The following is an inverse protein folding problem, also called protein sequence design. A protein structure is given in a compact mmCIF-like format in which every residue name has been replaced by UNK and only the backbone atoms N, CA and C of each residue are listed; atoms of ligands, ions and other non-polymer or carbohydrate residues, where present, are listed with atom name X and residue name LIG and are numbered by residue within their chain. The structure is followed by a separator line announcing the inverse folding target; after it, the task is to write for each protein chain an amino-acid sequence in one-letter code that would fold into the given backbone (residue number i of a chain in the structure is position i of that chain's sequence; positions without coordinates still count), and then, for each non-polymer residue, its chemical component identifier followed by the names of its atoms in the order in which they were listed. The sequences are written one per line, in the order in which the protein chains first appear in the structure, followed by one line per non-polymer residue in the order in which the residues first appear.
data_IF_047097500670
#
_entry.id   IF_047097500670
#
_cell.length_a   1.000
_cell.length_b   1.000
_cell.length_c   1.000
_cell.angle_alpha   90.00
_cell.angle_beta   90.00
_cell.angle_gamma   90.00
#
_symmetry.space_group_name_H-M   'P 1'
#
loop_
_entity.id
_entity.type
_entity.pdbx_description
1 polymer ?
#
# COMPACT_ATOMS: atom_id res chain seq x y z
N UNK A 1 -29.07 -23.16 33.03
CA UNK A 1 -28.62 -24.21 32.12
C UNK A 1 -28.41 -23.42 30.61
N UNK A 2 -27.19 -23.29 30.37
CA UNK A 2 -26.74 -23.10 29.23
C UNK A 2 -26.95 -24.34 27.72
N UNK A 3 -27.34 -23.47 26.88
CA UNK A 3 -26.86 -24.56 25.61
C UNK A 3 -26.93 -23.29 24.50
N UNK A 4 -25.45 -22.24 24.34
CA UNK A 4 -25.38 -22.33 23.25
C UNK A 4 -24.70 -22.91 22.11
N UNK A 5 -25.55 -22.82 21.28
CA UNK A 5 -25.19 -23.14 19.62
C UNK A 5 -24.42 -22.65 19.06
N UNK A 6 -23.06 -23.94 19.35
CA UNK A 6 -21.60 -23.65 18.79
C UNK A 6 -21.98 -23.58 17.12
N UNK A 7 -22.58 -22.92 16.06
CA UNK A 7 -22.71 -22.48 14.76
C UNK A 7 -21.74 -22.28 14.59
N UNK A 8 -21.03 -23.61 13.69
CA UNK A 8 -19.66 -23.57 13.20
C UNK A 8 -19.37 -22.43 12.40
N UNK A 9 -18.08 -21.59 12.33
CA UNK A 9 -17.31 -20.70 10.87
C UNK A 9 -17.38 -21.99 10.30
N UNK A 10 -18.38 -21.93 9.24
CA UNK A 10 -18.27 -22.62 8.08
C UNK A 10 -17.04 -21.34 7.30
N UNK A 11 -15.78 -22.00 7.21
CA UNK A 11 -14.73 -21.25 6.36
C UNK A 11 -15.49 -21.14 5.22
N UNK A 12 -15.72 -19.73 4.77
CA UNK A 12 -16.21 -18.84 3.46
C UNK A 12 -15.27 -19.70 2.27
N UNK A 13 -16.02 -20.48 1.42
CA UNK A 13 -15.10 -21.11 0.16
C UNK A 13 -13.85 -20.02 -0.35
N UNK A 14 -12.55 -20.05 -0.12
CA UNK A 14 -11.74 -19.64 -0.55
C UNK A 14 -12.40 -18.87 -2.30
N UNK A 15 -12.86 -17.60 -2.08
CA UNK A 15 -13.23 -17.19 -3.62
C UNK A 15 -12.48 -17.63 -4.71
N UNK A 16 -12.67 -18.04 -5.98
CA UNK A 16 -11.96 -18.53 -6.64
C UNK A 16 -11.67 -17.55 -7.29
N UNK A 17 -10.59 -17.17 -7.68
CA UNK A 17 -9.70 -15.89 -8.81
C UNK A 17 -10.29 -15.96 -10.06
N UNK A 18 -10.43 -14.61 -10.71
CA UNK A 18 -11.41 -14.54 -11.80
C UNK A 18 -10.17 -14.26 -13.06
N UNK A 19 -10.04 -15.24 -14.40
CA UNK A 19 -9.37 -14.90 -15.80
C UNK A 19 -9.47 -14.03 -16.23
N UNK A 20 -8.04 -13.43 -16.32
CA UNK A 20 -8.35 -12.16 -17.50
C UNK A 20 -9.36 -12.22 -18.68
N UNK A 21 -10.02 -12.18 -19.35
CA UNK A 21 -10.95 -12.36 -20.46
C UNK A 21 -9.93 -11.74 -21.72
N UNK A 22 -8.35 -11.14 -21.49
CA UNK A 22 -7.43 -10.77 -22.71
C UNK A 22 -6.52 -11.83 -22.88
N UNK A 23 -5.80 -11.88 -22.19
CA UNK A 23 -4.54 -12.67 -21.69
C UNK A 23 -4.82 -14.34 -21.23
N UNK A 24 -5.60 -14.46 -20.75
CA UNK A 24 -6.31 -15.81 -20.05
C UNK A 24 -5.58 -15.91 -18.74
N UNK A 25 -4.92 -14.89 -17.97
CA UNK A 25 -4.31 -15.06 -17.07
C UNK A 25 -5.45 -15.20 -15.33
N UNK A 26 -4.97 -15.82 -14.30
CA UNK A 26 -5.99 -15.73 -13.56
C UNK A 26 -5.13 -14.84 -12.65
N UNK A 27 -6.28 -13.77 -11.84
CA UNK A 27 -5.64 -12.37 -10.86
C UNK A 27 -6.70 -13.08 -9.55
N UNK A 28 -5.84 -12.41 -9.03
CA UNK A 28 -6.25 -12.08 -7.37
C UNK A 28 -7.72 -11.60 -7.40
N UNK A 29 -8.44 -11.45 -8.14
CA UNK A 29 -9.46 -10.51 -7.93
C UNK A 29 -10.83 -11.36 -8.49
N UNK A 30 -11.89 -11.13 -7.73
CA UNK A 30 -13.26 -11.49 -8.36
C UNK A 30 -14.72 -9.96 -8.45
N UNK A 31 -15.40 -10.83 -9.93
CA UNK A 31 -16.33 -9.60 -9.78
C UNK A 31 -17.09 -9.45 -8.56
N UNK A 32 -16.95 -7.77 -8.27
CA UNK A 32 -18.37 -7.47 -7.71
C UNK A 32 -19.33 -7.88 -7.76
N UNK A 33 -20.19 -8.57 -6.43
CA UNK A 33 -21.59 -8.48 -6.52
C UNK A 33 -22.86 -7.26 -6.24
N UNK A 34 -23.56 -7.18 -6.80
CA UNK A 34 -24.46 -6.02 -6.25
C UNK A 34 -24.92 -5.67 -4.67
N UNK A 35 -24.12 -4.12 -4.61
CA UNK A 35 -24.20 -3.49 -3.29
C UNK A 35 -22.42 -3.24 -2.96
N UNK A 36 -21.72 -4.73 -3.32
CA UNK A 36 -20.45 -4.60 -2.78
C UNK A 36 -19.78 -3.21 -3.66
N UNK A 37 -18.68 -3.06 -3.02
CA UNK A 37 -17.52 -1.68 -2.99
C UNK A 37 -16.60 -2.51 -3.91
N UNK A 38 -16.37 -1.84 -4.83
CA UNK A 38 -15.07 -2.41 -6.12
C UNK A 38 -13.76 -1.57 -6.39
N UNK A 39 -12.96 -1.73 -6.60
CA UNK A 39 -11.71 -0.82 -6.41
C UNK A 39 -11.34 -1.40 -8.14
N UNK A 40 -11.11 -0.02 -8.83
CA UNK A 40 -10.40 -0.52 -10.44
C UNK A 40 -8.82 -0.79 -10.16
N UNK A 41 -8.94 -1.97 -10.71
CA UNK A 41 -7.41 -2.67 -10.89
C UNK A 41 -6.93 -3.20 -11.99
N UNK A 42 -5.67 -3.26 -12.61
CA UNK A 42 -5.69 -3.49 -13.94
C UNK A 42 -4.80 -4.68 -14.13
N UNK A 43 -4.96 -5.48 -15.20
CA UNK A 43 -4.06 -6.96 -15.40
C UNK A 43 -3.05 -6.40 -15.98
N UNK A 44 -1.53 -6.84 -15.50
CA UNK A 44 -0.25 -6.35 -15.65
C UNK A 44 0.00 -6.68 -16.73
N UNK A 45 -0.31 -7.78 -17.39
CA UNK A 45 0.15 -8.37 -18.81
C UNK A 45 -0.58 -7.45 -19.90
N UNK A 46 -2.24 -7.37 -19.63
CA UNK A 46 -2.55 -6.99 -21.05
C UNK A 46 -3.19 -5.21 -20.74
N UNK A 47 -2.86 -4.60 -19.60
CA UNK A 47 -3.50 -3.10 -19.14
C UNK A 47 -5.48 -3.34 -19.28
N UNK A 48 -5.79 -4.30 -19.68
CA UNK A 48 -7.11 -4.30 -19.10
C UNK A 48 -7.31 -3.77 -17.83
N UNK A 49 -8.77 -2.87 -17.54
CA UNK A 49 -9.25 -2.42 -15.99
C UNK A 49 -10.18 -3.16 -15.76
N UNK A 50 -10.32 -3.86 -14.71
CA UNK A 50 -11.36 -4.80 -13.70
C UNK A 50 -11.76 -3.87 -12.09
N UNK A 51 -13.21 -3.34 -12.86
CA UNK A 51 -13.51 -3.57 -11.04
C UNK A 51 -14.05 -4.25 -10.33
N UNK A 52 -13.60 -4.67 -9.64
CA UNK A 52 -13.21 -5.67 -8.75
C UNK A 52 -12.43 -5.95 -7.12
N UNK A 53 -13.55 -6.56 -6.39
CA UNK A 53 -12.84 -6.95 -5.32
C UNK A 53 -11.60 -7.79 -4.85
N UNK A 54 -10.58 -7.20 -4.84
CA UNK A 54 -9.61 -8.25 -4.11
C UNK A 54 -9.94 -9.11 -3.24
N UNK A 55 -9.24 -10.65 -3.64
CA UNK A 55 -9.08 -11.56 -2.80
C UNK A 55 -7.36 -11.17 -2.18
N UNK A 56 -7.36 -10.87 -0.93
CA UNK A 56 -6.69 -11.16 -0.52
C UNK A 56 -5.76 -12.30 0.31
N UNK A 57 -6.14 -12.89 0.44
CA UNK A 57 -5.58 -14.56 0.53
C UNK A 57 -5.08 -15.06 -0.99
N UNK A 58 -4.92 -14.42 -1.87
CA UNK A 58 -4.20 -14.64 -3.17
C UNK A 58 -3.58 -13.72 -3.56
N UNK A 59 -3.50 -12.85 -3.35
CA UNK A 59 -2.59 -11.73 -3.07
C UNK A 59 -0.87 -11.49 -3.26
N UNK A 60 -0.54 -12.70 -1.85
CA UNK A 60 0.89 -12.89 -2.22
C UNK A 60 1.52 -13.72 -3.54
N UNK A 61 0.59 -14.83 -3.82
CA UNK A 61 1.34 -15.60 -4.47
C UNK A 61 1.02 -14.76 -6.08
N UNK A 62 -0.26 -13.62 -6.62
CA UNK A 62 -0.62 -13.37 -7.54
C UNK A 62 -0.54 -12.09 -8.03
N UNK A 63 0.00 -11.09 -7.11
CA UNK A 63 0.27 -9.64 -6.42
C UNK A 63 0.94 -8.99 -8.15
N UNK A 64 1.34 -9.58 -8.54
CA UNK A 64 2.76 -9.40 -9.58
C UNK A 64 2.21 -8.86 -11.11
N UNK A 65 0.89 -9.77 -10.79
CA UNK A 65 -0.37 -9.98 -12.19
C UNK A 65 -1.23 -8.59 -12.06
N UNK A 66 -1.23 -7.56 -11.29
CA UNK A 66 -2.66 -7.09 -11.36
C UNK A 66 -1.82 -5.31 -10.09
N UNK A 67 -2.38 -5.04 -10.41
CA UNK A 67 -1.84 -3.36 -10.43
C UNK A 67 -3.48 -2.47 -9.83
N UNK A 68 -2.97 -1.68 -8.67
CA UNK A 68 -4.35 -0.75 -8.94
C UNK A 68 -4.08 0.33 -9.67
N UNK A 69 -5.14 0.88 -9.98
CA UNK A 69 -5.74 1.71 -11.16
C UNK A 69 -4.56 3.22 -11.19
N UNK A 70 -3.95 3.85 -11.82
CA UNK A 70 -3.10 5.08 -11.84
C UNK A 70 -4.10 6.40 -11.22
N UNK A 71 -5.49 6.11 -11.72
CA UNK A 71 -6.59 7.48 -11.25
C UNK A 71 -6.61 7.32 -9.68
N UNK A 72 -6.32 6.19 -8.67
CA UNK A 72 -6.38 6.04 -7.64
C UNK A 72 -4.92 6.94 -6.49
N UNK A 73 -4.06 7.21 -7.96
CA UNK A 73 -2.51 7.69 -7.31
C UNK A 73 -2.53 8.86 -7.89
N UNK A 74 -3.39 9.69 -8.19
CA UNK A 74 -3.24 11.09 -9.06
C UNK A 74 -2.97 11.80 -7.75
N UNK A 75 -2.06 12.51 -7.88
CA UNK A 75 -1.65 13.88 -6.72
C UNK A 75 -1.69 14.96 -7.78
N UNK A 76 -1.97 15.35 -8.66
CA UNK A 76 -1.84 16.40 -9.88
C UNK A 76 -3.02 17.42 -9.06
N UNK A 77 -3.70 17.53 -8.40
CA UNK A 77 -4.69 18.56 -7.34
C UNK A 77 -3.59 18.25 -6.12
N UNK A 78 -2.65 18.37 -5.66
CA UNK A 78 -2.46 18.49 -3.88
C UNK A 78 -0.98 19.28 -4.76
N UNK A 79 -0.85 20.03 -3.78
CA UNK A 79 -0.05 20.74 -3.64
C UNK A 79 1.23 20.19 -3.57
N UNK A 80 1.98 21.30 -4.34
CA UNK A 80 3.70 20.33 -3.94
C UNK A 80 4.43 20.23 -3.01
N UNK A 81 5.32 19.42 -2.72
CA UNK A 81 6.18 19.37 -1.38
C UNK A 81 7.30 20.10 -1.52
N UNK A 82 7.15 21.68 -0.79
CA UNK A 82 8.79 22.67 -0.93
C UNK A 82 9.90 21.47 -1.19
N UNK A 83 11.13 22.19 -1.91
CA UNK A 83 12.13 21.40 -0.97
C UNK A 83 13.06 21.61 0.53
N UNK A 84 11.94 22.79 1.20
CA UNK A 84 12.63 22.92 2.56
C UNK A 84 11.78 22.20 3.53
N UNK A 85 10.66 22.01 3.43
CA UNK A 85 9.69 20.79 3.67
C UNK A 85 10.11 19.33 3.61
N UNK A 86 10.97 19.34 2.58
CA UNK A 86 11.70 17.65 2.30
C UNK A 86 12.99 17.85 3.25
N UNK A 87 13.69 18.88 2.95
CA UNK A 87 14.90 18.63 4.11
C UNK A 87 14.58 19.14 5.44
N UNK A 88 13.13 19.41 5.95
CA UNK A 88 12.98 20.05 7.12
C UNK A 88 12.77 17.82 7.21
N UNK A 89 11.68 17.44 6.57
CA UNK A 89 11.16 15.81 7.04
C UNK A 89 12.55 14.86 7.17
N UNK A 90 13.26 15.28 6.47
CA UNK A 90 14.93 14.08 6.63
C UNK A 90 15.50 14.57 7.75
N UNK A 91 15.91 15.51 7.90
CA UNK A 91 16.22 16.19 9.39
C UNK A 91 15.50 15.45 10.48
N UNK A 92 14.47 15.57 10.07
CA UNK A 92 13.48 14.99 11.62
C UNK A 92 13.44 13.52 11.54
N UNK A 93 13.59 12.48 10.46
CA UNK A 93 14.12 11.46 10.43
C UNK A 93 15.67 10.94 10.73
N UNK A 94 15.96 11.97 10.30
CA UNK A 94 17.64 11.28 10.55
C UNK A 94 18.06 11.48 11.99
N UNK A 95 17.48 12.18 12.62
CA UNK A 95 18.37 12.52 14.12
C UNK A 95 18.08 11.54 14.99
N UNK A 96 17.07 10.74 15.00
CA UNK A 96 16.24 9.99 15.59
C UNK A 96 16.54 8.50 15.38
N UNK A 97 17.82 8.08 14.35
CA UNK A 97 18.44 6.99 14.06
C UNK A 97 19.71 7.21 14.79
N UNK A 98 19.84 8.26 15.46
CA UNK A 98 21.55 8.19 15.94
C UNK A 98 21.80 7.90 17.70
N UNK A 99 20.05 7.29 17.99
CA UNK A 99 20.01 6.78 19.30
C UNK A 99 20.93 5.63 19.44
N UNK A 100 22.60 5.71 20.26
CA UNK A 100 23.29 4.93 20.62
C UNK A 100 23.12 3.45 21.43
N UNK A 101 22.13 3.21 20.87
CA UNK A 101 21.29 1.64 21.08
C UNK A 101 21.64 0.28 19.88
N UNK A 102 22.26 -0.49 20.46
CA UNK A 102 22.54 -1.77 19.23
C UNK A 102 21.17 -1.65 18.30
N UNK A 103 21.34 -1.64 17.58
CA UNK A 103 19.96 -1.96 16.13
C UNK A 103 19.72 -2.84 16.41
N UNK A 104 18.08 -3.18 17.30
CA UNK A 104 18.16 -4.01 17.53
C UNK A 104 16.63 -4.96 15.97
N UNK A 105 17.07 -4.17 15.22
CA UNK A 105 15.93 -4.75 14.21
C UNK A 105 17.24 -5.67 12.91
N UNK A 106 16.20 -7.07 12.61
CA UNK A 106 16.28 -7.90 12.12
C UNK A 106 16.89 -7.59 10.51
N UNK A 107 16.75 -6.17 10.18
CA UNK A 107 17.25 -5.68 8.06
C UNK A 107 18.08 -4.71 8.69
N UNK A 108 18.46 -3.83 8.02
CA UNK A 108 19.22 -2.82 7.89
C UNK A 108 17.99 -2.22 7.32
N UNK A 109 18.12 -1.05 7.71
CA UNK A 109 17.10 -0.10 6.80
C UNK A 109 18.34 0.90 5.86
N UNK A 110 17.81 1.36 4.81
CA UNK A 110 18.91 2.52 4.12
C UNK A 110 17.66 3.58 3.54
N UNK A 111 18.10 4.45 4.39
CA UNK A 111 18.06 6.07 4.33
C UNK A 111 17.83 6.22 2.80
N UNK A 112 16.37 6.66 2.80
CA UNK A 112 16.39 7.65 1.26
C UNK A 112 15.31 8.53 1.43
N UNK A 113 14.84 9.31 0.53
CA UNK A 113 14.20 10.80 0.41
C UNK A 113 13.15 10.76 -0.85
N UNK A 114 11.84 9.91 -0.72
CA UNK A 114 11.06 9.37 -2.20
C UNK A 114 10.23 9.89 -2.21
N UNK A 115 9.54 10.71 -2.74
CA UNK A 115 8.24 11.34 -2.75
C UNK A 115 7.43 9.70 -3.56
N UNK A 116 6.32 9.89 -2.89
CA UNK A 116 5.10 8.73 -2.69
C UNK A 116 3.52 9.43 -3.35
N UNK A 117 2.99 8.35 -3.27
CA UNK A 117 1.82 8.67 -3.56
C UNK A 117 1.14 7.34 -2.49
N UNK A 118 -0.10 7.62 -1.49
CA UNK A 118 -0.69 6.85 -1.05
C UNK A 118 -2.11 6.98 -1.00
N UNK A 119 -2.82 5.41 -0.78
CA UNK A 119 -4.24 5.70 -0.94
C UNK A 119 -4.59 4.59 0.31
N UNK A 120 -5.61 4.97 1.24
CA UNK A 120 -5.47 4.26 2.32
C UNK A 120 -6.58 2.93 2.09
N UNK A 121 -6.72 2.06 2.59
CA UNK A 121 -7.24 0.43 2.13
C UNK A 121 -7.40 0.21 3.41
N UNK A 122 -9.00 -0.71 3.37
CA UNK A 122 -9.56 -1.35 4.07
C UNK A 122 -8.78 -2.86 4.25
N UNK A 123 -9.67 -3.65 5.19
CA UNK A 123 -8.98 -4.99 5.37
C UNK A 123 -9.13 -5.75 4.08
N UNK A 124 -10.17 -5.24 2.94
CA UNK A 124 -10.63 -6.33 1.88
C UNK A 124 -9.41 -5.71 0.49
N UNK A 125 -8.57 -4.48 0.62
CA UNK A 125 -7.70 -3.97 -0.04
C UNK A 125 -8.36 -3.27 -0.95
N UNK A 126 -9.36 -2.22 -0.38
CA UNK A 126 -10.45 -1.22 -0.96
C UNK A 126 -10.07 -0.31 -0.92
N UNK A 127 -9.99 0.88 -1.09
CA UNK A 127 -9.42 2.44 -0.98
C UNK A 127 -10.31 3.17 -0.53
N UNK A 128 -10.42 3.37 0.58
CA UNK A 128 -11.41 4.14 1.43
C UNK A 128 -11.00 5.79 2.03
N UNK A 129 -9.59 6.04 1.63
CA UNK A 129 -9.01 7.59 1.59
C UNK A 129 -9.12 8.19 -0.24
N UNK A 130 -9.57 9.35 0.02
CA UNK A 130 -8.28 10.21 -1.31
C UNK A 130 -7.12 9.73 -1.16
N UNK A 131 -6.10 10.14 -2.60
CA UNK A 131 -4.99 10.20 -2.47
C UNK A 131 -4.25 11.29 -2.37
N UNK A 132 -3.35 10.68 -0.73
CA UNK A 132 -2.38 11.85 -0.30
C UNK A 132 -0.55 10.93 -1.24
N UNK A 133 0.05 12.65 -0.89
CA UNK A 133 1.09 12.76 -0.45
C UNK A 133 2.24 12.30 0.64
N UNK A 134 3.23 11.49 0.52
CA UNK A 134 4.16 11.65 1.67
C UNK A 134 5.22 11.20 1.40
N UNK A 135 6.18 11.12 2.20
CA UNK A 135 7.89 11.02 1.88
C UNK A 135 8.22 9.44 2.69
N UNK A 136 8.66 8.95 1.58
CA UNK A 136 9.41 7.28 2.18
C UNK A 136 10.79 8.10 2.63
N UNK A 137 11.23 7.99 3.92
CA UNK A 137 12.59 8.19 4.67
C UNK A 137 13.54 7.10 5.03
N UNK A 138 13.10 5.82 4.60
CA UNK A 138 13.92 4.58 4.84
C UNK A 138 13.22 3.88 4.34
N UNK A 139 14.15 2.74 3.86
CA UNK A 139 13.20 1.39 2.99
C UNK A 139 13.93 0.15 3.57
N UNK A 140 13.37 -1.24 4.29
CA UNK A 140 14.27 -2.66 4.50
C UNK A 140 13.55 -3.58 3.73
N UNK A 141 14.23 -4.52 3.89
CA UNK A 141 13.72 -6.08 3.14
C UNK A 141 11.97 -5.91 3.52
N UNK A 142 11.64 -5.43 4.60
CA UNK A 142 10.67 -5.87 5.45
C UNK A 142 9.13 -4.76 5.62
N UNK A 143 9.94 -3.35 4.90
CA UNK A 143 9.05 -2.28 4.95
C UNK A 143 9.31 -0.90 4.36
N UNK A 144 8.97 -0.37 5.22
CA UNK A 144 8.85 1.44 4.62
C UNK A 144 8.73 2.06 5.67
N UNK A 145 10.03 3.10 5.91
CA UNK A 145 9.29 4.48 7.16
C UNK A 145 8.86 5.49 5.91
N UNK A 146 7.50 5.98 6.62
CA UNK A 146 6.78 6.90 5.84
C UNK A 146 6.96 8.43 6.67
N UNK A 147 6.56 9.18 6.38
CA UNK A 147 6.03 10.34 6.74
C UNK A 147 4.91 11.48 5.93
N UNK A 148 4.03 11.69 6.42
CA UNK A 148 2.67 12.38 5.77
C UNK A 148 2.49 13.32 7.09
N UNK A 149 1.31 14.19 6.41
CA UNK A 149 0.70 15.29 7.34
C UNK A 149 -0.64 14.71 7.38
N UNK A 150 -0.86 14.39 9.25
CA UNK A 150 -2.14 14.22 9.67
C UNK A 150 -1.65 12.11 9.84
N UNK A 151 -2.45 11.74 10.53
CA UNK A 151 -3.22 10.45 11.17
C UNK A 151 -3.26 9.62 9.63
N UNK A 152 -3.32 8.37 9.52
CA UNK A 152 -3.66 7.24 8.92
C UNK A 152 -4.85 6.41 9.72
N UNK A 153 -6.16 6.08 9.40
CA UNK A 153 -7.00 5.77 9.74
C UNK A 153 -7.10 4.13 9.84
N UNK A 154 -6.36 3.42 8.43
CA UNK A 154 -6.66 2.69 7.76
C UNK A 154 -5.69 1.68 8.35
N UNK A 155 -5.79 0.29 8.03
CA UNK A 155 -5.08 -0.69 8.68
C UNK A 155 -3.65 -0.74 7.45
N UNK A 156 -4.23 -0.67 6.45
CA UNK A 156 -3.55 -0.24 5.35
C UNK A 156 -3.24 0.75 4.32
N UNK A 157 -2.03 0.83 3.08
CA UNK A 157 -1.97 1.79 2.68
C UNK A 157 -1.44 1.05 1.37
N UNK A 158 -2.03 1.31 0.31
CA UNK A 158 -1.20 1.40 -1.57
C UNK A 158 -0.52 2.59 -1.76
N UNK A 159 0.86 1.82 -1.84
CA UNK A 159 2.10 3.36 -2.12
C UNK A 159 2.36 3.12 -3.49
N UNK A 160 2.62 4.23 -4.32
CA UNK A 160 3.11 4.24 -5.52
C UNK A 160 4.45 4.75 -5.21
N UNK A 161 5.33 4.30 -5.75
CA UNK A 161 7.00 4.60 -5.40
C UNK A 161 7.38 5.07 -6.91
N UNK A 162 8.02 6.25 -7.28
CA UNK A 162 8.73 6.63 -8.53
C UNK A 162 9.92 6.54 -8.18
N UNK A 163 10.07 6.13 -8.88
CA UNK A 163 11.97 5.79 -8.37
C UNK A 163 12.34 6.75 -9.97
N UNK A 164 13.78 8.05 -9.87
CA UNK A 164 14.27 8.55 -10.74
C UNK A 164 14.92 7.96 -11.26
N UNK A 165 15.42 6.31 -11.52
CA UNK A 165 16.36 5.48 -11.94
C UNK A 165 15.08 4.67 -12.70
N UNK A 166 14.15 4.29 -12.50
CA UNK A 166 13.12 2.85 -12.97
C UNK A 166 12.58 4.00 -13.99
N UNK A 167 11.65 3.43 -14.70
CA UNK A 167 10.75 3.97 -16.44
C UNK A 167 9.37 3.45 -15.52
N UNK A 168 9.50 2.57 -14.76
CA UNK A 168 8.16 1.65 -14.38
C UNK A 168 8.06 2.26 -12.62
N UNK A 169 6.83 2.76 -12.25
CA UNK A 169 6.66 2.97 -10.90
C UNK A 169 6.51 1.48 -10.25
N UNK A 170 7.04 1.36 -9.08
CA UNK A 170 6.82 0.06 -7.99
C UNK A 170 5.32 0.65 -7.44
N UNK A 171 4.21 -0.26 -7.35
CA UNK A 171 3.53 -0.62 -6.33
C UNK A 171 3.63 -1.35 -5.34
N UNK A 172 3.36 -0.92 -4.23
CA UNK A 172 3.22 -2.11 -2.97
C UNK A 172 2.35 -1.54 -1.97
N UNK A 173 1.58 -2.80 -1.27
CA UNK A 173 0.55 -2.76 -0.24
C UNK A 173 1.19 -2.60 1.08
N UNK A 174 1.25 -1.85 1.82
CA UNK A 174 1.65 -1.84 3.54
C UNK A 174 1.13 -1.96 4.63
N UNK A 175 0.98 -2.60 5.33
CA UNK A 175 0.47 -2.48 6.81
C UNK A 175 0.70 -1.43 7.23
N UNK A 176 0.18 -0.66 8.26
CA UNK A 176 0.25 -0.03 9.21
C UNK A 176 0.70 -0.21 10.35
N UNK A 177 2.17 -0.48 11.12
CA UNK A 177 2.46 -1.52 12.11
C UNK A 177 3.06 -0.10 13.18
N UNK A 178 2.97 1.15 12.71
CA UNK A 178 3.29 1.99 14.25
C UNK A 178 2.91 3.44 13.56
N UNK A 179 2.25 4.15 14.06
CA UNK A 179 2.17 5.62 14.01
C UNK A 179 2.99 6.66 15.36
N UNK A 180 3.74 7.35 15.21
CA UNK A 180 4.32 8.37 15.52
C UNK A 180 4.60 9.95 15.17
N UNK A 181 4.21 11.07 16.62
CA UNK A 181 4.33 12.10 15.95
C UNK A 181 5.29 13.08 15.80
N UNK A 182 5.88 13.58 15.10
CA UNK A 182 7.64 13.82 14.76
C UNK A 182 7.38 15.32 15.59
N UNK A 183 6.61 16.24 14.70
CA UNK A 183 6.15 17.38 15.04
C UNK A 183 4.48 17.66 14.16
N UNK A 184 3.82 18.41 15.08
CA UNK A 184 2.96 18.77 14.22
C UNK A 184 3.19 19.42 12.60
N UNK A 185 2.29 19.38 11.46
CA UNK A 185 1.61 18.60 11.22
C UNK A 185 1.95 16.97 10.45
N UNK A 186 3.38 16.46 11.19
CA UNK A 186 3.76 15.48 10.80
C UNK A 186 3.78 14.26 11.47
N UNK A 187 3.59 13.41 10.98
CA UNK A 187 3.56 11.97 11.48
C UNK A 187 4.02 10.74 10.33
N UNK A 188 4.96 10.33 11.20
CA UNK A 188 6.02 9.01 11.43
C UNK A 188 5.09 7.91 10.80
N UNK A 189 4.80 7.37 10.10
CA UNK A 189 4.63 5.92 9.64
C UNK A 189 5.24 4.69 9.61
N UNK A 190 5.38 3.63 10.45
CA UNK A 190 6.39 2.56 9.48
C UNK A 190 5.12 1.50 9.32
N UNK A 191 5.48 1.21 8.17
CA UNK A 191 4.84 0.55 7.12
C UNK A 191 5.55 -1.33 6.97
N UNK A 192 4.97 -2.18 7.21
CA UNK A 192 5.51 -3.90 6.38
C UNK A 192 4.98 -4.07 5.53
N UNK A 193 6.00 -4.50 4.78
CA UNK A 193 5.21 -4.75 3.15
C UNK A 193 4.24 -6.01 3.57
N UNK A 194 3.51 -6.21 3.12
CA UNK A 194 2.13 -6.92 2.79
C UNK A 194 2.33 -7.91 1.31
N UNK A 195 2.88 -7.03 0.11
CA UNK A 195 2.68 -7.62 -0.93
C UNK A 195 3.32 -6.44 -1.78
N UNK A 196 3.99 -7.13 -3.05
CA UNK A 196 4.56 -5.97 -4.23
C UNK A 196 3.61 -6.34 -5.40
N UNK A 197 2.70 -4.97 -5.75
CA UNK A 197 2.39 -5.27 -6.80
C UNK A 197 2.74 -5.20 -8.74
N UNK A 198 2.41 -5.97 -9.61
CA UNK A 198 2.93 -5.74 -10.82
C UNK A 198 2.61 -3.99 -10.84
N UNK A 199 3.40 -4.16 -12.34
CA UNK A 199 3.41 -2.55 -12.81
C UNK A 199 3.05 -2.76 -14.55
N UNK A 200 1.75 -1.98 -14.89
CA UNK A 200 1.18 -2.01 -16.56
C UNK A 200 2.58 -1.26 -17.15
N UNK A 201 3.31 -2.40 -17.73
CA UNK A 201 4.21 -1.27 -18.91
C UNK A 201 3.29 -0.44 -19.89
N UNK A 202 3.91 1.18 -19.79
CA UNK A 202 3.30 1.84 -21.08
C UNK A 202 3.97 1.85 -22.49
#
# INVERSE_FOLDING_TARGET
MSTYGSSGALLAPCAEGMICNRCNRELPLRIAEAGEHAAVWQCVECGIPFPAICIPDRLPALGDRVALDDRHFDTSYLPPISTDTRAEIVRMAAHESDGYAPEKRRSRRVAVALLAAGVELDEQFYPISPTFQMMVVNVSAGGLGMVNMGRITAPFIACKLRSSYRAEPIQVIVRVVRQRELRSPYIEIGGEFVVRLGSVAK
#
